data_IF_939176370596
#
_entry.id   IF_939176370596
#
_cell.length_a   1.000
_cell.length_b   1.000
_cell.length_c   1.000
_cell.angle_alpha   90.00
_cell.angle_beta   90.00
_cell.angle_gamma   90.00
#
_symmetry.space_group_name_H-M   'P 1'
#
loop_
_entity.id
_entity.type
_entity.pdbx_description
1 polymer ?
#
# COMPACT_ATOMS: atom_id res chain seq x y z
N UNK A 1 -4.44 27.40 37.08
CA UNK A 1 -3.08 27.89 37.28
C UNK A 1 -2.61 29.10 36.03
N UNK A 2 -2.21 30.39 37.38
CA UNK A 2 -1.44 31.31 36.49
C UNK A 2 0.22 31.01 36.02
N UNK A 3 0.67 31.07 34.58
CA UNK A 3 2.19 30.83 34.51
C UNK A 3 2.38 32.60 33.89
N UNK A 4 3.32 33.23 35.01
CA UNK A 4 3.77 34.24 34.57
C UNK A 4 4.99 34.16 34.23
N UNK A 5 5.42 34.61 32.52
CA UNK A 5 6.91 34.76 32.41
C UNK A 5 6.78 36.07 31.79
N UNK A 6 8.18 36.88 32.32
CA UNK A 6 8.61 38.00 32.57
C UNK A 6 9.68 37.77 31.29
N UNK A 7 9.25 38.82 30.13
CA UNK A 7 10.65 39.43 29.96
C UNK A 7 10.50 41.16 29.22
N UNK A 8 12.11 41.49 29.47
CA UNK A 8 12.25 42.88 29.01
C UNK A 8 12.40 43.37 27.47
N UNK A 9 11.93 44.91 27.71
CA UNK A 9 12.19 44.98 25.52
C UNK A 9 13.05 45.78 25.35
N UNK A 10 13.14 45.28 23.88
CA UNK A 10 14.54 45.69 23.25
C UNK A 10 13.66 47.09 22.35
N UNK A 11 14.55 47.92 22.90
CA UNK A 11 14.22 49.25 21.89
C UNK A 11 14.69 49.12 20.66
N UNK A 12 14.02 49.40 19.50
CA UNK A 12 15.08 49.33 18.57
C UNK A 12 14.05 50.75 17.59
N UNK A 13 14.86 51.80 17.45
CA UNK A 13 14.48 52.97 17.13
C UNK A 13 14.79 53.00 15.19
N UNK A 14 13.62 54.21 15.01
CA UNK A 14 13.67 54.44 13.48
C UNK A 14 12.64 53.97 12.10
N UNK A 15 12.03 54.65 12.00
CA UNK A 15 10.85 54.76 10.91
C UNK A 15 11.42 53.83 9.46
N UNK A 16 10.61 53.72 9.02
CA UNK A 16 10.83 53.45 7.35
C UNK A 16 8.89 52.94 6.82
N UNK A 17 8.07 53.38 6.68
CA UNK A 17 6.92 52.91 5.90
C UNK A 17 7.08 51.57 5.16
N UNK A 18 6.89 50.42 5.70
CA UNK A 18 6.61 49.43 4.82
C UNK A 18 5.42 48.89 4.79
N UNK A 19 4.81 48.46 4.15
CA UNK A 19 3.35 47.46 4.33
C UNK A 19 3.84 45.79 3.72
N UNK A 20 4.04 45.34 4.66
CA UNK A 20 4.00 44.13 4.47
C UNK A 20 2.88 43.20 4.63
N UNK A 21 2.18 42.87 3.19
CA UNK A 21 1.48 42.25 3.06
C UNK A 21 1.81 40.28 3.47
N UNK A 22 1.68 39.77 4.65
CA UNK A 22 1.48 38.64 4.65
C UNK A 22 0.42 37.87 4.56
N UNK A 23 0.57 36.93 3.22
CA UNK A 23 -0.39 35.97 2.86
C UNK A 23 -0.79 34.68 4.27
N UNK A 24 -1.86 35.02 5.02
CA UNK A 24 -2.43 34.23 5.56
C UNK A 24 -3.22 32.98 5.43
N UNK A 25 -2.56 31.96 4.46
CA UNK A 25 -3.59 30.60 3.70
C UNK A 25 -3.33 29.67 4.27
N UNK A 26 -2.51 29.71 5.74
CA UNK A 26 -2.23 28.11 6.10
C UNK A 26 -2.32 28.75 7.58
N UNK A 27 -3.20 29.59 8.19
CA UNK A 27 -3.35 29.26 9.96
C UNK A 27 -4.85 28.16 9.93
N UNK A 28 -4.54 27.15 10.53
CA UNK A 28 -5.38 26.29 11.28
C UNK A 28 -5.98 26.93 12.07
N UNK A 29 -7.33 26.86 12.65
CA UNK A 29 -8.16 27.56 13.59
C UNK A 29 -7.42 26.87 14.88
N UNK A 30 -7.36 27.64 16.10
CA UNK A 30 -7.17 27.62 17.05
C UNK A 30 -6.75 28.70 18.34
N UNK A 31 -6.72 29.61 17.45
CA UNK A 31 -6.17 31.17 17.92
C UNK A 31 -6.69 32.23 17.75
N UNK A 32 -7.84 32.46 17.61
CA UNK A 32 -8.92 33.69 17.15
C UNK A 32 -9.19 34.03 18.73
N UNK A 33 -9.26 33.86 19.85
CA UNK A 33 -9.43 35.19 20.94
C UNK A 33 -8.44 35.40 21.48
N UNK A 34 -6.83 35.41 20.85
CA UNK A 34 -5.45 35.81 21.22
C UNK A 34 -5.12 37.09 20.57
N UNK A 35 -5.51 37.17 19.28
CA UNK A 35 -5.37 38.24 18.61
C UNK A 35 -5.81 39.29 18.08
N UNK A 36 -7.08 39.16 18.66
CA UNK A 36 -7.74 40.83 18.82
C UNK A 36 -6.76 41.78 19.98
N UNK A 37 -5.69 41.83 20.60
CA UNK A 37 -4.99 42.08 21.40
C UNK A 37 -3.76 43.20 21.34
N UNK A 38 -2.96 42.32 19.99
CA UNK A 38 -2.08 43.23 19.81
C UNK A 38 -1.83 43.83 18.55
N UNK A 39 -2.35 44.46 17.97
CA UNK A 39 -2.36 45.78 16.89
C UNK A 39 -3.04 46.41 16.56
N UNK A 40 -3.00 47.69 17.86
CA UNK A 40 -2.83 48.87 17.42
C UNK A 40 -2.62 50.12 18.68
N UNK A 41 -1.41 50.62 19.15
CA UNK A 41 -1.81 51.21 20.13
C UNK A 41 -1.15 52.23 19.73
N UNK A 42 -1.63 53.57 21.01
CA UNK A 42 -1.70 54.50 21.31
C UNK A 42 -2.70 55.68 21.66
N UNK A 43 -3.14 56.24 22.92
CA UNK A 43 -3.91 57.03 23.14
C UNK A 43 -5.33 56.81 22.84
N UNK A 44 -5.97 56.21 23.53
CA UNK A 44 -7.38 56.24 24.30
C UNK A 44 -8.26 55.26 24.68
N UNK A 45 -8.54 55.77 25.92
CA UNK A 45 -9.40 54.44 26.59
C UNK A 45 -10.60 54.42 26.68
N UNK A 46 -10.98 53.18 25.55
CA UNK A 46 -12.09 52.66 25.45
C UNK A 46 -12.53 51.13 25.25
N UNK A 47 -13.70 50.61 26.50
CA UNK A 47 -13.71 49.09 26.40
C UNK A 47 -14.86 49.15 25.58
N UNK A 48 -14.80 47.64 24.71
CA UNK A 48 -15.41 46.96 24.19
C UNK A 48 -16.08 45.62 25.41
N UNK A 49 -17.25 45.37 24.22
CA UNK A 49 -18.19 44.14 24.98
C UNK A 49 -19.03 43.83 23.66
N UNK A 50 -18.29 42.37 23.79
CA UNK A 50 -19.05 41.21 23.19
C UNK A 50 -20.07 40.66 22.93
N UNK A 51 -21.28 40.50 22.59
CA UNK A 51 -22.74 39.48 22.18
C UNK A 51 -22.65 38.41 22.12
N UNK A 52 -22.81 37.34 22.33
CA UNK A 52 -23.62 36.18 21.37
C UNK A 52 -25.01 36.33 20.85
N UNK A 53 -25.67 36.51 19.70
CA UNK A 53 -26.84 36.18 20.04
C UNK A 53 -27.21 35.07 19.34
N UNK A 54 -28.45 34.36 20.18
CA UNK A 54 -29.47 33.49 20.19
C UNK A 54 -29.49 32.40 19.40
N UNK A 55 -29.39 33.21 17.66
CA UNK A 55 -29.20 32.52 16.65
C UNK A 55 -27.55 32.22 15.81
N UNK A 56 -26.81 32.68 16.62
CA UNK A 56 -25.74 32.12 16.13
C UNK A 56 -24.59 32.86 15.27
N UNK A 57 -24.94 34.64 15.43
CA UNK A 57 -24.14 35.43 15.21
C UNK A 57 -23.15 36.14 16.02
N UNK A 58 -21.90 36.25 15.91
CA UNK A 58 -21.62 37.26 16.74
C UNK A 58 -21.56 38.83 16.26
N UNK A 59 -21.99 39.79 16.95
CA UNK A 59 -22.75 41.25 16.53
C UNK A 59 -21.38 42.11 17.24
N UNK A 60 -20.02 42.66 16.52
CA UNK A 60 -19.80 43.56 17.73
C UNK A 60 -20.80 45.22 17.69
N UNK A 61 -20.90 45.32 19.01
CA UNK A 61 -21.37 46.40 18.82
C UNK A 61 -19.80 47.85 19.50
N UNK A 62 -19.95 48.93 19.15
CA UNK A 62 -18.92 49.62 19.31
C UNK A 62 -19.93 50.93 20.04
N UNK A 63 -20.06 51.31 21.13
CA UNK A 63 -20.44 52.38 21.30
C UNK A 63 -19.04 53.53 21.40
N UNK A 64 -19.51 54.04 20.81
CA UNK A 64 -18.74 55.53 20.47
C UNK A 64 -19.09 56.96 21.00
N UNK A 65 -18.82 57.44 22.08
CA UNK A 65 -19.07 58.94 22.52
C UNK A 65 -19.19 59.77 21.25
N UNK A 66 -20.00 60.45 20.81
CA UNK A 66 -21.01 61.02 19.91
C UNK A 66 -19.67 62.39 20.00
N UNK A 67 -19.12 62.87 20.87
CA UNK A 67 -18.26 64.03 20.68
C UNK A 67 -16.81 64.29 20.32
N UNK A 68 -16.30 62.91 19.91
CA UNK A 68 -15.07 62.95 19.68
C UNK A 68 -14.39 61.95 18.15
N UNK A 69 -15.75 61.41 17.23
CA UNK A 69 -15.23 60.75 15.97
C UNK A 69 -16.06 61.65 14.90
N UNK A 70 -15.67 62.05 13.66
CA UNK A 70 -16.74 61.89 12.54
C UNK A 70 -16.94 60.61 11.82
N UNK A 71 -18.23 60.28 11.54
CA UNK A 71 -18.24 58.81 11.15
C UNK A 71 -17.85 58.88 9.76
N UNK A 72 -17.29 60.25 8.64
CA UNK A 72 -17.16 59.90 7.58
C UNK A 72 -15.57 59.28 7.04
N UNK A 73 -14.72 59.05 8.25
CA UNK A 73 -14.06 58.40 8.30
C UNK A 73 -13.76 56.84 7.95
N UNK A 74 -14.44 56.29 8.80
CA UNK A 74 -14.72 54.70 8.68
C UNK A 74 -15.64 53.90 7.93
N UNK A 75 -15.86 54.87 6.80
CA UNK A 75 -17.24 54.01 5.64
C UNK A 75 -16.72 53.60 4.66
N UNK A 76 -15.41 53.20 4.28
CA UNK A 76 -14.71 52.31 3.65
C UNK A 76 -14.24 50.96 4.29
N UNK A 77 -14.19 51.17 5.23
CA UNK A 77 -13.74 49.59 6.28
C UNK A 77 -15.08 48.87 6.52
N UNK A 78 -15.85 49.24 7.07
CA UNK A 78 -17.23 48.96 7.12
C UNK A 78 -18.04 47.96 6.31
N UNK A 79 -17.75 48.06 5.00
CA UNK A 79 -18.30 48.02 3.49
C UNK A 79 -17.73 46.80 2.88
N UNK A 80 -15.65 46.70 3.48
CA UNK A 80 -15.49 45.13 3.70
C UNK A 80 -16.02 44.05 4.58
N UNK A 81 -16.45 44.37 5.83
CA UNK A 81 -17.16 43.50 6.74
C UNK A 81 -18.47 43.34 6.30
N UNK A 82 -19.56 43.72 5.38
CA UNK A 82 -20.73 43.55 5.13
C UNK A 82 -20.89 42.34 4.27
N UNK A 83 -19.77 42.17 3.54
CA UNK A 83 -19.74 41.01 2.33
C UNK A 83 -18.90 39.91 2.58
N UNK A 84 -18.39 39.70 3.76
CA UNK A 84 -18.21 38.66 3.78
C UNK A 84 -19.41 37.28 4.61
N UNK A 85 -20.15 36.87 3.96
CA UNK A 85 -21.18 35.57 4.57
C UNK A 85 -20.09 34.70 4.61
N UNK A 86 -19.66 34.25 6.07
CA UNK A 86 -19.25 32.86 6.29
C UNK A 86 -20.19 32.17 6.20
N UNK A 87 -19.85 31.45 5.10
CA UNK A 87 -20.76 29.88 4.66
C UNK A 87 -20.51 29.19 6.29
N UNK A 88 -21.42 28.47 7.28
CA UNK A 88 -21.15 28.10 8.10
C UNK A 88 -20.55 26.45 7.86
N UNK A 89 -19.09 26.34 8.22
CA UNK A 89 -18.35 24.95 7.83
C UNK A 89 -19.05 23.66 8.52
N UNK A 90 -20.13 23.45 7.84
CA UNK A 90 -20.18 22.19 8.60
C UNK A 90 -18.44 21.74 8.04
N UNK A 91 -18.61 20.98 9.63
CA UNK A 91 -17.43 20.30 9.33
C UNK A 91 -17.08 19.08 8.42
N UNK A 92 -16.67 19.26 7.69
CA UNK A 92 -15.92 18.14 6.53
C UNK A 92 -15.54 17.03 7.23
N UNK A 93 -16.11 16.63 7.19
CA UNK A 93 -15.46 14.64 7.92
C UNK A 93 -14.09 14.66 7.56
N UNK A 94 -13.33 15.40 7.52
CA UNK A 94 -12.06 14.80 6.45
C UNK A 94 -11.39 13.26 7.30
N UNK A 95 -12.62 12.70 6.63
CA UNK A 95 -11.90 10.85 6.38
C UNK A 95 -11.23 10.85 5.20
N UNK A 96 -9.69 11.03 5.62
CA UNK A 96 -8.63 10.47 4.60
C UNK A 96 -7.74 9.97 5.21
N UNK A 97 -8.20 8.39 4.85
CA UNK A 97 -7.20 7.34 5.48
C UNK A 97 -6.37 6.99 4.74
N UNK A 98 -4.80 7.32 4.97
CA UNK A 98 -3.89 6.93 3.96
C UNK A 98 -2.98 5.64 4.26
N UNK A 99 -3.35 4.53 2.98
CA UNK A 99 -2.42 3.34 3.70
C UNK A 99 -1.73 3.42 2.79
N UNK A 100 -0.30 2.99 3.03
CA UNK A 100 0.59 2.61 2.62
C UNK A 100 0.94 0.85 1.95
N UNK A 101 0.91 0.09 0.72
CA UNK A 101 1.51 -1.29 0.40
C UNK A 101 3.44 -1.21 0.32
N UNK A 102 3.46 -1.85 1.18
CA UNK A 102 5.70 -2.25 1.38
C UNK A 102 5.81 -3.60 0.78
N UNK A 103 6.62 -3.50 -0.01
CA UNK A 103 7.17 -4.83 -0.96
C UNK A 103 6.88 -5.53 -1.80
N UNK A 104 7.09 -6.49 -2.16
CA UNK A 104 7.04 -6.41 -4.00
C UNK A 104 6.05 -8.33 -3.78
N UNK A 105 5.19 -8.38 -2.95
CA UNK A 105 4.60 -9.74 -2.43
C UNK A 105 3.25 -9.43 -2.69
N UNK A 106 2.74 -8.90 -3.74
CA UNK A 106 1.08 -8.42 -4.20
C UNK A 106 0.61 -7.89 -3.54
N UNK A 107 0.86 -6.42 -3.60
CA UNK A 107 0.63 -5.01 -3.60
C UNK A 107 -0.51 -4.81 -4.65
N UNK A 108 0.03 -5.11 -6.16
CA UNK A 108 -0.90 -4.37 -6.67
C UNK A 108 -2.45 -5.24 -6.67
N UNK A 109 -2.25 -6.56 -6.44
CA UNK A 109 -2.80 -7.91 -6.57
C UNK A 109 -4.50 -7.13 -4.87
N UNK A 110 -3.83 -6.66 -4.13
CA UNK A 110 -4.46 -6.07 -2.88
C UNK A 110 -5.50 -4.76 -3.93
N UNK A 111 -4.60 -4.13 -4.45
CA UNK A 111 -5.58 -2.88 -5.26
C UNK A 111 -5.94 -3.09 -5.73
N UNK A 112 -6.26 -3.98 -6.65
CA UNK A 112 -7.10 -5.00 -7.87
C UNK A 112 -7.76 -5.24 -6.79
N UNK A 113 -7.78 -5.72 -5.63
CA UNK A 113 -9.13 -6.40 -4.68
C UNK A 113 -9.87 -5.51 -3.99
N UNK A 114 -9.18 -4.23 -3.61
CA UNK A 114 -9.93 -3.41 -3.70
C UNK A 114 -11.03 -2.07 -4.31
N UNK A 115 -10.31 -2.50 -5.85
CA UNK A 115 -11.12 -2.07 -6.66
C UNK A 115 -12.60 -3.33 -7.26
N UNK A 116 -12.46 -4.13 -7.05
CA UNK A 116 -13.48 -5.48 -7.31
C UNK A 116 -14.30 -5.15 -6.21
N UNK A 117 -13.63 -5.50 -4.57
CA UNK A 117 -14.75 -5.10 -3.55
C UNK A 117 -15.54 -3.71 -3.54
N UNK A 118 -14.91 -2.50 -4.16
CA UNK A 118 -15.36 -1.22 -3.76
C UNK A 118 -15.55 0.15 -4.81
N UNK A 119 -14.75 -0.63 -5.98
CA UNK A 119 -14.95 0.07 -6.76
C UNK A 119 -15.38 0.16 -8.46
N UNK A 120 -16.87 -0.81 -8.36
CA UNK A 120 -17.22 -1.61 -9.74
C UNK A 120 -16.25 -2.67 -10.50
N UNK A 121 -15.05 -2.90 -9.71
CA UNK A 121 -14.26 -3.96 -10.53
C UNK A 121 -13.48 -3.11 -11.96
N UNK A 122 -13.66 -4.16 -12.47
CA UNK A 122 -13.33 -3.66 -13.62
C UNK A 122 -14.08 -3.31 -15.09
N UNK A 123 -13.93 -2.41 -15.96
CA UNK A 123 -14.75 -2.51 -16.92
C UNK A 123 -14.36 -3.56 -18.35
N UNK A 124 -15.06 -3.22 -19.09
CA UNK A 124 -14.98 -4.42 -20.28
C UNK A 124 -13.81 -3.42 -21.41
N UNK A 125 -13.25 -2.58 -21.65
CA UNK A 125 -12.33 -1.73 -22.05
C UNK A 125 -10.90 -2.34 -21.46
N UNK A 126 -11.18 -2.01 -19.83
CA UNK A 126 -9.49 -2.53 -19.17
C UNK A 126 -9.48 -3.79 -18.97
N UNK A 127 -10.77 -4.56 -19.18
CA UNK A 127 -10.61 -6.40 -19.26
C UNK A 127 -10.22 -6.26 -20.43
N UNK A 128 -10.19 -5.71 -21.85
CA UNK A 128 -9.75 -6.40 -23.13
C UNK A 128 -8.26 -5.72 -22.98
N UNK A 129 -7.91 -4.53 -23.01
CA UNK A 129 -6.34 -3.91 -22.28
C UNK A 129 -5.21 -4.75 -21.79
N UNK A 130 -6.26 -5.87 -20.69
CA UNK A 130 -5.43 -7.09 -20.08
C UNK A 130 -5.09 -7.94 -20.94
N UNK A 131 -5.93 -8.15 -22.05
CA UNK A 131 -5.80 -9.74 -22.45
C UNK A 131 -4.56 -9.19 -23.17
N UNK A 132 -3.92 -8.50 -23.25
CA UNK A 132 -2.05 -8.56 -23.93
C UNK A 132 -1.23 -8.57 -23.21
N UNK A 133 -1.55 -8.44 -21.53
CA UNK A 133 -0.70 -8.44 -20.69
C UNK A 133 -1.05 -10.10 -20.24
N UNK A 134 -1.72 -11.00 -20.09
CA UNK A 134 -1.84 -12.18 -20.05
C UNK A 134 -1.50 -12.89 -21.44
N UNK A 135 -1.35 -12.79 -22.21
CA UNK A 135 -0.92 -12.91 -23.29
C UNK A 135 0.66 -13.04 -23.27
N UNK A 136 1.09 -12.35 -23.17
CA UNK A 136 2.71 -11.96 -22.25
C UNK A 136 3.18 -12.79 -21.29
N UNK A 137 2.27 -13.09 -20.12
CA UNK A 137 2.59 -13.91 -19.03
C UNK A 137 2.74 -14.95 -19.18
N UNK A 138 2.20 -15.79 -20.61
CA UNK A 138 1.90 -17.27 -21.29
C UNK A 138 3.03 -17.05 -21.67
N UNK A 139 3.86 -15.93 -22.62
CA UNK A 139 5.46 -16.42 -23.35
C UNK A 139 6.45 -16.20 -21.94
N UNK A 140 6.50 -15.42 -21.18
CA UNK A 140 7.43 -14.88 -20.69
C UNK A 140 7.11 -16.42 -19.53
N UNK A 141 6.19 -16.91 -19.00
CA UNK A 141 6.37 -18.16 -18.37
C UNK A 141 6.66 -19.48 -18.97
N UNK A 142 6.37 -20.18 -20.30
CA UNK A 142 6.96 -20.83 -21.11
C UNK A 142 8.52 -20.48 -21.28
N UNK A 143 8.49 -19.73 -22.02
CA UNK A 143 10.28 -19.03 -22.20
C UNK A 143 11.21 -19.11 -20.96
N UNK A 144 10.64 -18.58 -19.78
CA UNK A 144 11.30 -18.62 -18.87
C UNK A 144 11.96 -20.19 -18.44
N UNK A 145 10.47 -20.79 -18.70
CA UNK A 145 11.13 -22.25 -18.20
C UNK A 145 12.06 -23.54 -18.98
N UNK A 146 11.70 -23.14 -20.64
CA UNK A 146 12.48 -23.65 -21.56
C UNK A 146 13.67 -22.82 -21.52
N UNK A 147 14.24 -21.97 -21.48
CA UNK A 147 15.46 -21.04 -21.20
C UNK A 147 16.41 -21.84 -19.80
N UNK A 148 16.00 -22.27 -18.52
CA UNK A 148 16.04 -22.65 -17.66
C UNK A 148 16.60 -24.12 -17.72
N UNK A 149 15.86 -24.87 -19.00
CA UNK A 149 16.15 -26.49 -18.85
C UNK A 149 17.77 -26.47 -19.10
N UNK A 150 17.96 -25.60 -19.40
CA UNK A 150 20.02 -26.00 -19.86
C UNK A 150 20.66 -25.33 -19.25
N UNK A 151 20.25 -24.56 -17.95
CA UNK A 151 21.09 -23.81 -17.07
C UNK A 151 20.97 -24.39 -15.78
N UNK A 152 19.70 -24.86 -15.58
CA UNK A 152 19.81 -25.58 -13.72
C UNK A 152 21.03 -26.59 -14.31
N UNK A 153 21.28 -27.22 -12.68
CA UNK A 153 22.49 -28.21 -12.62
C UNK A 153 21.87 -28.83 -11.59
N UNK A 154 21.79 -30.02 -11.84
CA UNK A 154 21.90 -30.69 -13.31
C UNK A 154 20.71 -30.01 -14.33
N UNK A 155 21.27 -30.27 -15.56
CA UNK A 155 20.36 -30.10 -16.61
C UNK A 155 19.18 -30.76 -17.15
N UNK A 156 17.88 -30.33 -17.53
CA UNK A 156 16.76 -31.34 -17.71
C UNK A 156 16.88 -31.04 -18.85
N UNK A 157 16.69 -32.61 -19.27
CA UNK A 157 16.19 -32.69 -21.17
C UNK A 157 14.82 -32.84 -21.39
N UNK A 158 14.53 -32.74 -22.65
CA UNK A 158 13.18 -32.68 -23.18
C UNK A 158 12.60 -34.39 -22.66
N UNK A 159 11.71 -34.83 -22.76
CA UNK A 159 10.82 -36.08 -22.19
C UNK A 159 10.73 -36.23 -23.59
N UNK A 160 10.15 -35.83 -24.72
CA UNK A 160 10.05 -36.14 -26.23
C UNK A 160 11.14 -35.19 -26.91
N UNK A 161 12.44 -36.08 -27.34
CA UNK A 161 13.13 -34.79 -28.25
C UNK A 161 12.80 -34.73 -29.75
N UNK A 162 11.20 -34.88 -30.08
CA UNK A 162 10.42 -34.63 -31.18
C UNK A 162 10.12 -32.59 -30.69
N UNK A 163 10.17 -32.14 -29.65
CA UNK A 163 10.41 -30.93 -28.85
C UNK A 163 10.85 -30.02 -28.92
N UNK A 164 11.63 -30.71 -29.60
CA UNK A 164 13.58 -29.78 -29.38
C UNK A 164 13.20 -28.30 -30.62
N UNK A 165 12.31 -28.50 -31.90
CA UNK A 165 12.29 -27.54 -32.51
C UNK A 165 11.49 -26.11 -32.05
N UNK A 166 10.24 -27.02 -30.86
CA UNK A 166 9.53 -25.99 -30.69
C UNK A 166 9.89 -25.43 -28.91
N UNK A 167 11.20 -25.19 -28.44
CA UNK A 167 11.99 -25.10 -27.82
C UNK A 167 12.57 -23.96 -28.64
N UNK A 168 13.71 -24.05 -29.51
CA UNK A 168 13.85 -22.86 -30.63
C UNK A 168 12.80 -22.22 -30.99
N UNK A 169 11.78 -22.66 -31.34
CA UNK A 169 10.92 -21.63 -31.88
C UNK A 169 10.21 -20.38 -30.66
N UNK A 170 10.40 -21.14 -29.61
CA UNK A 170 9.69 -20.36 -28.31
C UNK A 170 11.11 -19.10 -28.32
N UNK A 171 12.08 -19.69 -27.85
CA UNK A 171 13.43 -18.73 -27.53
C UNK A 171 13.73 -17.62 -28.71
N UNK A 172 13.61 -18.37 -29.95
CA UNK A 172 13.45 -17.57 -31.16
C UNK A 172 12.58 -16.03 -31.38
N UNK A 173 11.56 -15.94 -30.29
CA UNK A 173 10.36 -14.74 -29.90
C UNK A 173 10.75 -14.05 -29.18
N UNK A 174 12.04 -14.19 -28.69
CA UNK A 174 12.25 -13.45 -28.02
C UNK A 174 12.68 -11.86 -28.06
N UNK A 175 13.04 -11.99 -29.76
CA UNK A 175 14.14 -10.71 -30.43
C UNK A 175 13.00 -10.54 -31.24
N UNK A 176 11.26 -10.52 -31.42
CA UNK A 176 10.79 -9.88 -32.18
C UNK A 176 9.76 -8.23 -31.01
N UNK A 177 9.77 -7.62 -31.76
CA UNK A 177 9.56 -6.41 -30.77
C UNK A 177 7.74 -5.88 -31.07
N UNK A 178 7.52 -6.56 -32.31
CA UNK A 178 5.67 -6.54 -32.59
C UNK A 178 5.58 -7.94 -32.87
N UNK A 179 5.04 -8.78 -31.35
CA UNK A 179 4.77 -10.10 -31.38
C UNK A 179 3.53 -10.48 -31.62
N UNK A 180 3.15 -11.28 -32.59
CA UNK A 180 1.64 -11.34 -32.55
C UNK A 180 1.67 -12.75 -32.22
N UNK A 181 0.24 -13.33 -31.30
CA UNK A 181 0.15 -14.47 -30.40
C UNK A 181 -1.28 -15.05 -31.23
N UNK A 182 0.28 -15.84 -32.31
CA UNK A 182 -0.51 -16.70 -33.49
C UNK A 182 -0.76 -17.60 -32.76
N UNK A 183 -1.65 -18.52 -33.51
CA UNK A 183 -2.36 -20.42 -33.44
C UNK A 183 -0.78 -21.06 -33.07
N UNK A 184 -0.32 -21.01 -33.73
CA UNK A 184 1.37 -21.85 -34.05
C UNK A 184 1.75 -21.24 -32.78
N UNK A 185 2.00 -20.46 -31.91
CA UNK A 185 2.46 -19.92 -30.88
C UNK A 185 1.96 -20.67 -29.56
N UNK A 186 -0.12 -20.97 -29.47
CA UNK A 186 -0.17 -21.61 -28.12
C UNK A 186 -0.37 -22.62 -28.34
N UNK A 187 0.00 -23.54 -29.82
CA UNK A 187 0.33 -25.36 -30.20
C UNK A 187 1.98 -25.52 -29.58
N UNK A 188 2.38 -24.25 -30.15
CA UNK A 188 3.77 -25.04 -29.56
C UNK A 188 4.22 -24.75 -28.32
N UNK A 189 3.87 -24.00 -27.30
CA UNK A 189 3.25 -23.85 -25.83
C UNK A 189 2.81 -24.81 -25.13
N UNK A 190 1.83 -25.21 -25.92
CA UNK A 190 0.85 -25.98 -24.64
C UNK A 190 1.50 -27.45 -24.90
N UNK A 191 2.31 -27.64 -26.18
CA UNK A 191 2.65 -29.03 -26.36
C UNK A 191 4.17 -28.98 -25.48
N UNK A 192 4.93 -28.14 -25.01
CA UNK A 192 5.82 -28.12 -24.73
C UNK A 192 5.68 -28.49 -22.70
N UNK A 193 4.40 -27.48 -22.36
CA UNK A 193 3.94 -27.52 -21.15
C UNK A 193 3.23 -28.91 -20.82
N UNK A 194 2.66 -29.66 -22.00
CA UNK A 194 2.63 -31.06 -21.54
C UNK A 194 3.85 -32.32 -21.49
N UNK A 195 5.12 -31.35 -22.13
CA UNK A 195 6.14 -32.60 -21.86
C UNK A 195 6.98 -33.02 -20.51
N UNK A 196 7.22 -34.32 -19.95
CA UNK A 196 7.46 -34.03 -18.71
C UNK A 196 8.86 -33.74 -18.50
N UNK A 197 9.87 -33.59 -19.40
CA UNK A 197 10.78 -32.47 -18.71
C UNK A 197 10.74 -31.01 -18.65
N UNK A 198 9.89 -30.31 -19.40
CA UNK A 198 9.35 -29.08 -18.87
C UNK A 198 8.66 -29.16 -17.64
N UNK A 199 7.99 -30.03 -17.63
CA UNK A 199 7.28 -30.19 -15.80
C UNK A 199 7.92 -30.19 -14.67
N UNK A 200 9.50 -31.08 -15.19
CA UNK A 200 10.38 -31.41 -14.36
C UNK A 200 10.79 -30.51 -14.21
N UNK A 201 11.05 -29.21 -15.17
CA UNK A 201 11.88 -28.20 -14.80
C UNK A 201 11.16 -27.13 -14.13
N UNK A 202 9.85 -26.99 -14.70
CA UNK A 202 8.61 -25.88 -13.58
C UNK A 202 8.94 -26.28 -12.42
N UNK A 203 8.76 -28.01 -11.95
CA UNK A 203 8.89 -27.81 -10.53
C UNK A 203 10.68 -27.37 -9.35
N UNK A 204 11.45 -27.10 -10.11
CA UNK A 204 12.24 -26.53 -10.03
C UNK A 204 12.80 -25.07 -10.32
N UNK A 205 11.75 -24.23 -10.34
CA UNK A 205 11.69 -23.03 -10.63
C UNK A 205 11.84 -21.92 -9.27
N UNK A 206 12.25 -22.95 -8.69
CA UNK A 206 12.77 -21.75 -7.23
C UNK A 206 14.40 -21.88 -7.56
N UNK A 207 15.23 -22.45 -8.34
CA UNK A 207 16.46 -22.15 -8.81
C UNK A 207 16.23 -21.16 -9.99
N UNK A 208 15.29 -20.45 -10.48
CA UNK A 208 15.28 -19.23 -11.52
C UNK A 208 14.22 -18.52 -11.57
N UNK A 209 13.97 -17.33 -11.61
CA UNK A 209 13.26 -16.12 -11.84
C UNK A 209 11.27 -16.20 -12.40
N UNK A 210 11.00 -17.36 -12.28
CA UNK A 210 9.79 -17.56 -12.76
C UNK A 210 8.46 -16.93 -12.01
N UNK A 211 7.84 -16.09 -12.73
CA UNK A 211 6.27 -15.77 -12.57
C UNK A 211 5.56 -16.48 -11.69
N UNK A 212 4.66 -16.03 -10.14
CA UNK A 212 4.21 -17.00 -9.90
C UNK A 212 2.84 -17.45 -10.63
N UNK A 213 2.15 -16.86 -11.32
CA UNK A 213 0.71 -17.00 -12.27
C UNK A 213 1.35 -18.05 -13.16
N UNK A 214 2.28 -18.45 -13.84
CA UNK A 214 3.35 -19.35 -14.90
C UNK A 214 1.98 -20.57 -14.92
N UNK A 215 1.94 -21.24 -13.99
CA UNK A 215 0.79 -22.81 -13.85
C UNK A 215 -0.58 -22.57 -14.24
N UNK A 216 -0.95 -21.39 -13.23
CA UNK A 216 -2.27 -20.64 -13.88
C UNK A 216 -2.67 -20.43 -15.11
N UNK A 217 -1.82 -19.64 -15.83
CA UNK A 217 -2.11 -19.36 -17.60
C UNK A 217 -1.41 -20.37 -18.50
N UNK A 218 -0.84 -21.36 -17.88
CA UNK A 218 0.26 -22.21 -19.33
C UNK A 218 -1.76 -23.32 -18.61
N UNK A 219 -2.30 -23.31 -17.58
CA UNK A 219 -3.25 -24.51 -17.60
C UNK A 219 -4.18 -23.87 -18.56
N UNK A 220 -4.12 -22.78 -19.05
CA UNK A 220 -5.62 -22.01 -19.53
C UNK A 220 -5.33 -21.67 -20.95
N UNK A 221 -4.51 -21.91 -21.86
CA UNK A 221 -3.97 -21.43 -23.20
C UNK A 221 -4.89 -21.89 -23.64
N UNK A 222 -5.73 -22.83 -24.12
CA UNK A 222 -6.71 -23.51 -24.51
C UNK A 222 -7.67 -22.19 -24.41
N UNK A 223 -7.66 -21.76 -23.28
CA UNK A 223 -9.01 -20.20 -23.15
C UNK A 223 -8.35 -18.83 -23.45
N UNK A 224 -7.54 -18.91 -23.01
CA UNK A 224 -6.58 -17.71 -23.80
C UNK A 224 -6.60 -17.73 -24.95
N UNK A 225 -6.29 -18.84 -25.99
CA UNK A 225 -5.83 -18.92 -27.43
C UNK A 225 -7.15 -18.17 -28.13
N UNK A 226 -8.54 -18.26 -27.98
CA UNK A 226 -9.96 -17.96 -28.50
C UNK A 226 -10.36 -16.33 -29.12
N UNK A 227 -10.46 -16.33 -30.33
CA UNK A 227 -10.76 -14.93 -30.48
C UNK A 227 -11.64 -13.83 -29.78
N UNK A 228 -12.43 -14.76 -28.83
CA UNK A 228 -13.70 -13.61 -28.28
C UNK A 228 -13.35 -14.04 -26.56
N UNK A 229 -11.86 -14.57 -26.29
CA UNK A 229 -11.69 -14.48 -24.82
C UNK A 229 -11.80 -12.66 -24.40
N UNK A 230 -12.76 -13.24 -23.33
CA UNK A 230 -12.82 -11.95 -22.09
C UNK A 230 -12.10 -12.29 -20.62
N UNK A 231 -10.82 -11.63 -20.16
CA UNK A 231 -10.53 -12.38 -18.83
C UNK A 231 -11.47 -12.06 -17.83
N UNK A 232 -11.75 -13.19 -16.80
CA UNK A 232 -12.48 -13.12 -15.51
C UNK A 232 -11.39 -12.35 -14.74
N UNK A 233 -12.11 -12.02 -13.57
CA UNK A 233 -11.75 -11.07 -12.45
C UNK A 233 -10.09 -11.85 -11.58
N UNK A 234 -10.35 -13.40 -11.90
CA UNK A 234 -9.79 -13.81 -11.34
C UNK A 234 -8.27 -14.34 -12.14
N UNK A 235 -8.38 -13.90 -13.59
CA UNK A 235 -7.46 -13.42 -14.40
C UNK A 235 -6.77 -12.43 -14.35
N UNK A 236 -7.08 -11.25 -13.68
CA UNK A 236 -6.86 -9.83 -13.74
C UNK A 236 -5.73 -9.87 -12.50
N UNK A 237 -6.55 -10.78 -11.33
CA UNK A 237 -5.70 -10.65 -10.10
C UNK A 237 -4.88 -11.86 -10.58
N UNK A 238 -4.40 -12.69 -11.21
CA UNK A 238 -3.35 -13.67 -11.62
C UNK A 238 -2.28 -12.68 -12.45
N UNK A 239 -2.78 -11.92 -13.32
CA UNK A 239 -1.84 -11.09 -14.19
C UNK A 239 -0.95 -10.41 -13.48
N UNK A 240 0.18 -10.68 -14.08
CA UNK A 240 1.42 -9.63 -13.58
C UNK A 240 2.09 -9.10 -14.37
N UNK A 241 1.69 -7.42 -13.81
CA UNK A 241 2.44 -6.73 -14.70
C UNK A 241 3.14 -5.81 -13.84
N UNK A 242 4.39 -5.18 -14.18
CA UNK A 242 5.76 -4.57 -13.23
C UNK A 242 5.20 -3.24 -12.68
N UNK A 243 5.09 -2.95 -11.60
CA UNK A 243 4.42 -1.71 -11.15
C UNK A 243 5.32 -0.92 -11.12
N UNK A 244 5.94 0.27 -11.77
CA UNK A 244 6.88 1.42 -11.64
C UNK A 244 6.39 2.50 -11.36
N UNK A 245 6.84 3.38 -10.21
CA UNK A 245 5.98 4.36 -9.41
C UNK A 245 4.75 4.00 -8.71
N UNK A 246 4.07 5.43 -8.33
CA UNK A 246 3.32 5.36 -7.37
C UNK A 246 1.96 5.30 -8.38
N UNK A 247 1.29 4.23 -7.51
CA UNK A 247 -0.33 4.31 -7.96
C UNK A 247 -1.48 4.79 -7.03
N UNK A 248 -2.38 5.25 -6.67
CA UNK A 248 -3.69 5.27 -6.44
C UNK A 248 -4.58 5.08 -6.64
N UNK A 249 -5.41 4.52 -5.49
CA UNK A 249 -6.65 4.70 -5.65
C UNK A 249 -7.36 4.85 -4.33
N UNK A 250 -8.57 5.43 -4.43
CA UNK A 250 -9.43 5.61 -3.53
C UNK A 250 -10.70 4.83 -3.58
N UNK A 251 -11.77 4.94 -2.28
CA UNK A 251 -12.59 4.19 -2.17
C UNK A 251 -13.41 4.55 -0.67
N UNK A 252 -15.13 4.44 -1.10
CA UNK A 252 -15.33 4.34 -0.08
C UNK A 252 -15.78 3.36 0.74
N UNK A 253 -15.96 3.30 2.10
CA UNK A 253 -16.74 1.68 2.51
C UNK A 253 -17.51 2.07 4.45
N UNK A 254 -18.84 2.39 4.21
CA UNK A 254 -19.19 2.52 5.37
C UNK A 254 -19.61 4.12 5.99
N UNK A 255 -19.33 4.90 4.81
CA UNK A 255 -19.24 6.50 4.40
C UNK A 255 -17.80 6.72 4.78
N UNK A 256 -16.62 5.64 5.04
CA UNK A 256 -15.30 6.14 5.50
C UNK A 256 -14.41 6.12 4.24
N UNK A 257 -13.89 7.04 4.03
CA UNK A 257 -12.73 6.69 2.72
C UNK A 257 -11.42 6.83 2.85
N UNK A 258 -10.73 5.50 2.13
CA UNK A 258 -9.70 5.12 2.09
C UNK A 258 -8.85 5.90 0.95
N UNK A 259 -7.43 6.07 1.44
CA UNK A 259 -6.71 6.54 -0.15
C UNK A 259 -5.29 5.38 0.01
N UNK A 260 -5.32 4.62 -0.79
CA UNK A 260 -4.58 3.57 -0.86
C UNK A 260 -3.25 3.87 -2.10
N UNK A 261 -1.38 3.91 -1.71
CA UNK A 261 -0.70 3.83 -2.43
C UNK A 261 -0.10 2.70 -2.51
N UNK A 262 -0.23 2.31 -4.01
CA UNK A 262 0.73 1.03 -4.30
C UNK A 262 1.91 1.67 -4.77
N UNK A 263 3.07 1.25 -4.19
CA UNK A 263 4.39 1.88 -4.63
C UNK A 263 5.33 0.57 -5.22
N UNK A 264 6.25 0.99 -6.26
CA UNK A 264 6.98 0.12 -6.45
C UNK A 264 7.98 -0.28 -5.42
N UNK A 265 7.83 -1.63 -5.52
CA UNK A 265 8.27 -2.65 -4.41
C UNK A 265 9.83 -3.08 -4.43
N UNK A 266 10.37 -2.84 -5.77
CA UNK A 266 11.87 -3.18 -5.70
C UNK A 266 12.53 -2.36 -5.70
N UNK A 267 14.17 -2.82 -5.29
CA UNK A 267 15.04 -2.17 -4.24
C UNK A 267 14.95 -0.41 -5.33
N UNK A 268 14.99 -0.37 -6.37
CA UNK A 268 15.32 0.96 -7.03
C UNK A 268 14.01 1.62 -6.82
N UNK A 269 12.77 1.07 -6.44
CA UNK A 269 11.57 2.14 -6.56
C UNK A 269 11.20 2.35 -5.01
N UNK A 270 12.37 2.05 -4.34
CA UNK A 270 12.00 1.76 -2.88
C UNK A 270 12.26 3.78 -1.79
N UNK A 271 12.94 4.59 -3.23
CA UNK A 271 13.60 5.39 -3.04
C UNK A 271 12.42 6.63 -3.24
N UNK A 272 10.96 6.13 -3.29
CA UNK A 272 10.22 6.95 -3.74
C UNK A 272 8.99 6.90 -2.77
N UNK A 273 9.36 6.19 -1.86
CA UNK A 273 8.49 5.86 -0.76
C UNK A 273 8.33 6.89 0.21
N UNK A 274 9.33 7.82 0.26
CA UNK A 274 9.13 8.82 1.26
C UNK A 274 8.12 9.78 0.72
N UNK A 275 7.88 10.14 -0.53
CA UNK A 275 6.86 10.36 -1.07
C UNK A 275 5.49 10.33 -0.95
N UNK A 276 5.39 9.10 -0.35
CA UNK A 276 3.65 8.72 -0.12
C UNK A 276 4.14 8.85 1.83
N UNK A 277 4.91 9.06 2.42
CA UNK A 277 4.87 8.83 3.72
C UNK A 277 4.60 10.43 4.74
N UNK A 278 3.86 11.22 3.87
CA UNK A 278 3.03 12.05 4.49
C UNK A 278 1.58 12.00 5.16
N UNK A 279 1.03 12.38 6.27
CA UNK A 279 -0.18 12.21 6.68
C UNK A 279 -0.65 10.33 6.67
N UNK A 280 0.19 9.36 6.97
CA UNK A 280 -0.38 7.87 6.72
C UNK A 280 -0.82 7.33 7.98
N UNK A 281 -1.81 7.06 7.84
CA UNK A 281 -2.77 6.31 8.85
C UNK A 281 -2.27 5.00 9.60
N UNK A 282 -1.75 4.15 8.04
CA UNK A 282 -1.37 2.89 8.84
C UNK A 282 -0.55 2.78 7.63
N UNK A 283 0.53 1.58 7.42
CA UNK A 283 0.99 0.79 7.10
C UNK A 283 0.85 -0.83 6.70
N UNK A 284 0.38 -1.26 5.24
CA UNK A 284 0.27 -2.10 4.76
C UNK A 284 1.54 -2.89 4.37
N UNK A 285 2.13 -3.76 5.21
CA UNK A 285 3.26 -4.31 5.30
C UNK A 285 3.24 -5.95 4.14
N UNK A 286 2.90 -6.25 3.14
CA UNK A 286 2.51 -7.58 2.48
C UNK A 286 4.10 -8.62 2.01
N UNK A 287 3.71 -9.54 2.57
CA UNK A 287 4.81 -11.01 2.19
C UNK A 287 4.68 -11.76 1.73
N UNK A 288 5.48 -12.26 0.46
CA UNK A 288 5.01 -13.55 -0.08
C UNK A 288 5.98 -14.62 1.32
N UNK A 289 4.91 -15.25 1.82
CA UNK A 289 5.27 -16.21 2.37
C UNK A 289 5.70 -17.66 1.75
N UNK A 290 4.91 -17.89 0.40
CA UNK A 290 5.53 -18.74 0.04
C UNK A 290 7.20 -18.59 -0.46
N UNK A 291 7.54 -17.72 -0.51
CA UNK A 291 8.80 -17.22 -1.24
C UNK A 291 10.25 -17.67 -0.36
N UNK A 292 9.76 -18.62 0.89
CA UNK A 292 11.25 -19.13 1.36
C UNK A 292 12.63 -19.43 0.89
N UNK A 293 12.04 -19.92 -0.24
CA UNK A 293 12.90 -21.08 -0.84
C UNK A 293 13.57 -20.20 -2.15
N UNK A 294 13.34 -18.88 -2.27
CA UNK A 294 13.93 -18.58 -4.12
C UNK A 294 14.59 -17.04 -3.19
N UNK A 295 15.41 -17.19 -4.31
CA UNK A 295 16.13 -15.78 -4.16
C UNK A 295 15.20 -13.91 -5.10
N UNK A 296 15.70 -13.09 -4.70
CA UNK A 296 15.60 -12.08 -5.69
C UNK A 296 15.32 -11.59 -6.52
N UNK A 297 14.93 -10.76 -7.46
CA UNK A 297 15.52 -10.89 -9.22
C UNK A 297 16.88 -10.09 -8.59
N UNK A 298 17.07 -9.01 -8.02
CA UNK A 298 17.76 -7.78 -8.08
C UNK A 298 19.51 -8.12 -8.06
N UNK A 299 19.51 -9.32 -7.80
CA UNK A 299 20.80 -9.81 -7.14
C UNK A 299 20.95 -11.58 -7.38
N UNK A 300 19.96 -12.10 -7.68
CA UNK A 300 19.94 -13.65 -7.77
C UNK A 300 20.88 -14.14 -6.50
N UNK A 301 20.76 -13.96 -5.60
CA UNK A 301 21.38 -14.39 -4.10
C UNK A 301 20.67 -14.58 -2.70
N UNK A 302 20.10 -13.04 -2.60
CA UNK A 302 19.79 -12.56 -1.34
C UNK A 302 18.20 -13.21 -1.56
N UNK A 303 17.92 -14.18 -0.07
CA UNK A 303 16.52 -14.74 -0.45
C UNK A 303 15.53 -14.25 -0.23
N UNK A 304 14.28 -14.16 -0.93
CA UNK A 304 12.91 -13.34 -0.96
C UNK A 304 12.14 -12.73 0.60
N UNK A 305 12.27 -13.90 1.44
CA UNK A 305 12.14 -14.12 2.79
C UNK A 305 12.64 -13.32 3.81
N UNK A 306 14.30 -13.72 3.56
CA UNK A 306 14.85 -12.89 4.20
C UNK A 306 14.79 -11.13 4.09
N UNK A 307 15.17 -11.04 2.67
CA UNK A 307 14.84 -9.72 1.94
C UNK A 307 13.89 -8.75 2.54
N UNK A 308 12.67 -9.45 2.83
CA UNK A 308 11.15 -9.02 3.44
C UNK A 308 11.32 -8.55 5.00
N UNK A 309 12.04 -9.40 5.52
CA UNK A 309 12.35 -9.28 6.85
C UNK A 309 13.42 -8.44 7.45
N UNK A 310 14.49 -7.96 6.07
CA UNK A 310 15.26 -6.69 6.62
C UNK A 310 14.30 -5.73 6.09
N UNK A 311 13.37 -5.75 5.11
CA UNK A 311 12.93 -4.39 4.89
C UNK A 311 11.98 -4.23 5.65
N UNK A 312 11.16 -5.23 6.61
CA UNK A 312 10.25 -4.96 7.71
C UNK A 312 11.16 -3.95 8.84
N UNK A 313 11.76 -4.89 9.27
CA UNK A 313 13.08 -4.16 10.09
C UNK A 313 13.59 -2.50 9.38
N UNK A 314 13.73 -2.59 8.46
CA UNK A 314 14.17 -0.90 8.20
C UNK A 314 13.03 0.11 8.58
N UNK A 315 11.66 -0.58 7.94
CA UNK A 315 10.04 0.40 8.00
C UNK A 315 9.68 0.56 9.68
N UNK A 316 9.68 -0.92 10.48
CA UNK A 316 9.47 -0.76 11.69
C UNK A 316 10.64 0.03 12.53
N UNK A 317 11.77 0.28 12.41
CA UNK A 317 12.78 1.39 12.68
C UNK A 317 12.90 2.22 12.70
N UNK A 318 12.10 2.55 11.35
CA UNK A 318 12.25 4.38 10.67
C UNK A 318 11.58 5.03 11.60
N UNK A 319 12.76 6.36 11.92
CA UNK A 319 12.15 7.20 12.95
C UNK A 319 10.78 8.40 12.23
N UNK A 320 10.47 8.19 11.21
CA UNK A 320 9.93 8.78 10.65
C UNK A 320 8.10 7.87 10.42
N UNK A 321 8.60 6.79 10.87
CA UNK A 321 7.18 6.11 10.83
C UNK A 321 7.04 5.30 12.26
N UNK A 322 7.71 6.49 13.82
CA UNK A 322 7.47 5.84 14.60
C UNK A 322 6.34 5.62 15.39
N UNK A 323 5.14 6.19 15.34
CA UNK A 323 4.18 6.09 15.92
C UNK A 323 2.77 5.43 14.92
N UNK A 324 3.40 5.27 13.87
CA UNK A 324 2.10 4.65 12.81
C UNK A 324 2.62 3.05 12.66
N UNK A 325 1.69 2.55 12.78
CA UNK A 325 1.15 0.62 13.39
C UNK A 325 1.23 0.30 11.74
N UNK A 326 1.59 -1.13 11.65
CA UNK A 326 1.88 -1.97 10.85
C UNK A 326 1.07 -3.18 10.57
N UNK A 327 0.15 -3.26 9.60
CA UNK A 327 -0.59 -4.45 9.48
C UNK A 327 -0.15 -4.82 8.51
N UNK A 328 0.32 -6.36 8.89
CA UNK A 328 1.44 -7.08 8.65
C UNK A 328 0.57 -8.14 7.55
N UNK A 329 1.08 -8.76 5.99
CA UNK A 329 -0.42 -9.57 5.83
C UNK A 329 0.97 -10.17 5.06
N UNK A 330 0.51 -11.63 5.88
CA UNK A 330 1.28 -12.82 5.39
C UNK A 330 0.93 -13.55 3.91
N UNK A 331 1.08 -12.65 2.92
CA UNK A 331 0.54 -13.65 1.59
C UNK A 331 1.02 -14.83 1.19
N UNK A 332 0.22 -15.17 0.24
CA UNK A 332 0.13 -16.62 -0.77
C UNK A 332 0.38 -17.73 -0.04
N UNK A 333 -0.49 -17.37 1.05
CA UNK A 333 -0.85 -18.67 2.16
C UNK A 333 -1.17 -20.16 0.67
N UNK A 334 -2.00 -19.94 0.09
CA UNK A 334 -2.55 -20.82 -1.12
C UNK A 334 -1.17 -21.51 -1.06
N UNK A 335 0.03 -20.56 -1.78
CA UNK A 335 1.22 -21.08 -2.48
C UNK A 335 2.17 -21.94 -1.25
N UNK A 336 2.10 -21.44 0.04
CA UNK A 336 2.64 -21.83 0.91
C UNK A 336 2.19 -23.08 1.65
N UNK A 337 1.21 -23.31 1.42
CA UNK A 337 -0.11 -24.36 2.03
C UNK A 337 0.75 -25.39 1.03
N UNK A 338 0.58 -25.31 -0.47
CA UNK A 338 1.32 -26.30 -1.59
C UNK A 338 2.34 -26.41 -1.50
N UNK A 339 3.66 -25.62 -1.09
CA UNK A 339 4.75 -26.12 -1.01
C UNK A 339 5.57 -26.86 -0.12
N UNK A 340 4.91 -26.50 1.31
CA UNK A 340 4.91 -27.47 2.69
C UNK A 340 4.44 -28.69 2.60
N UNK A 341 3.34 -29.05 1.90
CA UNK A 341 2.93 -29.98 1.59
C UNK A 341 3.33 -31.43 0.45
N UNK A 342 3.68 -30.22 -0.48
CA UNK A 342 4.80 -31.11 -1.38
C UNK A 342 5.97 -31.78 -0.74
N UNK A 343 6.42 -30.83 0.35
CA UNK A 343 7.46 -31.67 0.98
C UNK A 343 8.97 -31.51 0.25
N UNK A 344 9.04 -30.89 -0.85
CA UNK A 344 10.45 -30.77 -1.77
C UNK A 344 11.57 -29.77 -1.18
N UNK A 345 10.64 -28.49 -1.03
CA UNK A 345 11.89 -27.87 -0.03
C UNK A 345 11.48 -27.46 1.31
N UNK A 346 12.33 -27.80 2.11
CA UNK A 346 11.70 -27.77 3.45
C UNK A 346 12.54 -26.07 4.49
N UNK A 347 11.90 -25.58 5.16
CA UNK A 347 11.85 -24.18 5.83
C UNK A 347 13.35 -24.76 6.39
N UNK A 348 13.14 -25.30 6.84
CA UNK A 348 14.89 -25.59 7.95
C UNK A 348 15.86 -25.64 7.23
N UNK A 349 16.01 -25.95 5.70
CA UNK A 349 17.31 -25.70 4.92
C UNK A 349 17.05 -24.33 4.22
N UNK A 350 16.60 -23.28 4.70
CA UNK A 350 16.65 -22.04 4.39
C UNK A 350 16.48 -21.32 6.17
N UNK A 351 15.69 -21.84 6.53
CA UNK A 351 15.83 -20.95 7.99
C UNK A 351 16.11 -22.00 9.13
N UNK A 352 17.17 -22.63 9.76
CA UNK A 352 17.39 -23.87 10.54
C UNK A 352 16.48 -23.71 11.56
N UNK A 353 16.34 -22.84 12.25
CA UNK A 353 15.93 -22.51 13.35
C UNK A 353 14.34 -22.88 13.25
N UNK A 354 13.65 -23.08 12.11
CA UNK A 354 12.14 -24.03 11.91
C UNK A 354 12.47 -25.24 12.51
N UNK A 355 13.53 -26.14 12.42
CA UNK A 355 13.65 -26.92 12.93
C UNK A 355 13.55 -27.58 14.44
N UNK A 356 13.60 -26.42 15.06
CA UNK A 356 13.24 -26.33 16.42
C UNK A 356 12.09 -25.48 16.89
N UNK A 357 11.39 -24.75 15.83
CA UNK A 357 10.15 -24.51 16.08
C UNK A 357 8.78 -25.29 16.35
N UNK A 358 8.39 -24.77 17.57
CA UNK A 358 6.90 -25.58 18.03
C UNK A 358 5.87 -24.30 17.47
N UNK A 359 4.81 -24.74 17.28
CA UNK A 359 3.25 -24.12 16.91
C UNK A 359 3.36 -23.52 18.40
N UNK A 360 2.55 -22.35 18.45
CA UNK A 360 2.36 -21.62 19.50
C UNK A 360 0.67 -21.75 20.19
N UNK A 361 0.85 -22.20 21.33
CA UNK A 361 -0.81 -22.82 21.75
C UNK A 361 -1.56 -21.72 21.47
N UNK A 362 -1.23 -20.27 21.01
CA UNK A 362 -2.49 -19.10 20.96
C UNK A 362 -3.05 -19.45 19.41
N UNK A 363 -2.17 -20.42 18.84
CA UNK A 363 -2.77 -20.56 16.97
C UNK A 363 -4.30 -21.00 16.94
N UNK A 364 -4.45 -20.43 16.29
CA UNK A 364 -6.00 -20.68 15.36
C UNK A 364 -6.03 -20.97 14.17
N UNK A 365 -5.42 -22.28 13.74
CA UNK A 365 -5.52 -22.99 12.45
C UNK A 365 -7.12 -22.86 12.16
N UNK A 366 -7.42 -23.31 10.88
CA UNK A 366 -8.03 -22.62 9.73
C UNK A 366 -8.65 -24.21 9.82
N UNK A 367 -10.43 -24.36 9.72
CA UNK A 367 -11.01 -25.87 9.46
C UNK A 367 -10.67 -26.42 9.03
N UNK A 368 -9.85 -27.66 9.17
CA UNK A 368 -9.11 -28.96 8.24
C UNK A 368 -7.56 -28.49 7.74
N UNK A 369 -7.20 -27.23 8.12
CA UNK A 369 -5.66 -27.12 7.98
C UNK A 369 -4.75 -28.18 8.15
N UNK A 370 -3.85 -28.51 7.67
CA UNK A 370 -2.69 -29.12 7.67
C UNK A 370 -1.82 -29.08 8.82
N UNK A 371 -1.34 -29.75 9.94
CA UNK A 371 -0.88 -29.20 11.78
C UNK A 371 0.82 -28.82 10.56
N UNK A 372 0.89 -29.32 9.43
CA UNK A 372 2.34 -29.11 9.00
C UNK A 372 2.11 -27.27 8.17
N UNK A 373 1.52 -27.06 7.90
CA UNK A 373 0.83 -25.67 7.21
C UNK A 373 1.13 -24.29 8.25
N UNK A 374 -0.38 -25.25 9.46
CA UNK A 374 -0.32 -23.99 10.52
C UNK A 374 1.25 -23.83 10.91
N UNK A 375 2.04 -24.96 11.44
CA UNK A 375 3.83 -24.56 11.81
C UNK A 375 4.10 -23.87 10.83
N UNK A 376 4.05 -23.77 9.63
CA UNK A 376 5.18 -23.36 8.93
C UNK A 376 4.29 -21.91 8.68
N UNK A 377 3.08 -21.17 8.68
CA UNK A 377 2.54 -19.97 8.57
C UNK A 377 3.10 -19.27 9.67
N UNK A 378 3.44 -19.92 11.19
CA UNK A 378 3.07 -19.12 12.67
C UNK A 378 4.65 -18.81 13.08
N UNK A 379 5.35 -19.78 11.87
CA UNK A 379 6.86 -19.67 12.25
C UNK A 379 7.44 -18.28 11.39
N UNK A 380 6.73 -18.58 9.78
CA UNK A 380 7.10 -17.29 9.46
C UNK A 380 6.56 -15.76 10.00
N UNK A 381 5.03 -15.81 10.49
CA UNK A 381 4.22 -14.60 11.69
C UNK A 381 5.38 -14.42 12.47
N UNK A 382 6.12 -15.36 13.20
CA UNK A 382 6.79 -14.62 14.51
C UNK A 382 7.84 -14.33 13.72
N UNK A 383 8.49 -15.04 13.03
CA UNK A 383 10.12 -13.93 12.20
C UNK A 383 10.04 -12.48 12.05
N UNK A 384 8.67 -11.85 11.89
CA UNK A 384 8.67 -10.88 11.82
C UNK A 384 7.93 -10.15 13.39
N UNK A 385 7.01 -10.68 13.90
CA UNK A 385 6.64 -10.75 15.35
C UNK A 385 8.16 -10.65 16.17
N UNK A 386 9.20 -11.26 16.02
CA UNK A 386 10.43 -11.32 16.89
C UNK A 386 10.74 -9.46 16.48
N UNK A 387 11.13 -8.91 15.20
CA UNK A 387 11.45 -7.72 15.21
C UNK A 387 10.56 -6.84 15.33
N UNK A 388 9.09 -6.83 15.65
CA UNK A 388 8.18 -5.66 16.27
C UNK A 388 8.55 -5.49 17.32
N UNK A 389 8.54 -6.46 18.47
CA UNK A 389 8.18 -6.50 19.68
C UNK A 389 10.07 -6.24 20.20
N UNK A 390 10.77 -6.64 19.69
CA UNK A 390 12.68 -6.04 20.22
C UNK A 390 12.71 -4.64 20.69
N UNK A 391 12.00 -3.65 19.59
CA UNK A 391 12.35 -2.50 19.92
C UNK A 391 10.81 -1.23 20.01
N UNK A 392 9.92 -1.83 20.89
CA UNK A 392 8.62 -1.17 21.08
C UNK A 392 9.01 -0.35 22.05
N UNK A 393 8.22 0.72 22.05
CA UNK A 393 8.25 1.86 22.87
C UNK A 393 6.73 1.87 23.50
N UNK A 394 5.98 0.92 22.73
CA UNK A 394 4.63 1.19 22.95
C UNK A 394 3.57 2.42 22.13
N UNK A 395 3.99 2.51 20.93
CA UNK A 395 3.75 4.31 20.63
C UNK A 395 2.90 3.62 19.07
N UNK A 396 3.83 2.03 18.55
CA UNK A 396 2.80 1.78 17.51
C UNK A 396 2.63 0.18 17.76
N UNK A 397 1.95 -0.58 16.99
CA UNK A 397 1.52 -1.93 16.96
C UNK A 397 2.02 -2.76 15.61
N UNK A 398 2.21 -3.94 15.52
CA UNK A 398 1.94 -4.89 14.58
C UNK A 398 0.94 -5.32 14.29
N UNK A 399 0.16 -6.10 13.23
CA UNK A 399 -1.25 -6.70 13.51
C UNK A 399 -1.07 -7.46 12.23
N UNK A 400 -0.49 -8.67 11.77
CA UNK A 400 -0.41 -9.96 11.82
C UNK A 400 -1.66 -10.69 10.80
N UNK A 401 -1.68 -10.63 9.73
CA UNK A 401 -3.27 -11.37 9.02
C UNK A 401 -2.47 -12.24 8.35
N UNK A 402 -2.95 -13.24 8.04
CA UNK A 402 -2.64 -14.06 7.01
C UNK A 402 -3.71 -14.18 5.27
N UNK A 403 -2.86 -13.97 4.24
CA UNK A 403 -3.65 -13.71 3.54
C UNK A 403 -3.35 -14.54 1.80
N UNK A 404 -4.59 -14.59 1.51
CA UNK A 404 -4.58 -14.72 -0.28
C UNK A 404 -5.66 -13.56 -0.99
N UNK A 405 -3.99 -12.95 -1.63
CA UNK A 405 -4.95 -11.94 -2.17
C UNK A 405 -5.42 -11.94 -3.64
N UNK A 406 -5.31 -13.49 -3.78
CA UNK A 406 -6.49 -14.16 -4.88
C UNK A 406 -7.30 -14.28 -4.56
N UNK A 407 -7.21 -14.53 -3.54
CA UNK A 407 -9.09 -14.83 -2.77
C UNK A 407 -9.80 -13.68 -2.41
N UNK A 408 -10.89 -13.77 -3.27
CA UNK A 408 -11.51 -11.93 -3.06
C UNK A 408 -12.36 -12.27 -1.79
N UNK A 409 -12.58 -13.32 -1.08
CA UNK A 409 -13.27 -14.09 0.22
C UNK A 409 -12.36 -13.65 1.22
N UNK A 410 -11.31 -13.92 1.19
CA UNK A 410 -10.51 -14.15 2.08
C UNK A 410 -9.86 -12.33 2.13
N UNK A 411 -10.04 -11.80 1.35
CA UNK A 411 -9.45 -9.94 1.60
C UNK A 411 -10.42 -9.24 1.76
N UNK A 412 -11.50 -9.74 1.55
CA UNK A 412 -13.00 -9.33 2.10
C UNK A 412 -13.00 -9.38 3.67
N UNK A 413 -12.63 -10.16 4.42
CA UNK A 413 -12.71 -10.86 5.75
C UNK A 413 -11.47 -9.95 6.34
N UNK A 414 -10.26 -9.95 6.02
CA UNK A 414 -9.30 -9.37 6.31
C UNK A 414 -9.37 -8.01 6.47
N UNK A 415 -9.71 -6.92 5.31
CA UNK A 415 -9.85 -5.61 5.42
C UNK A 415 -10.77 -5.60 6.26
N UNK A 416 -11.97 -6.26 6.51
CA UNK A 416 -12.71 -5.74 7.58
C UNK A 416 -11.81 -5.58 9.11
N UNK A 417 -11.44 -6.93 9.14
CA UNK A 417 -10.75 -6.70 10.47
C UNK A 417 -9.60 -5.36 10.36
N UNK A 418 -9.00 -5.12 9.18
CA UNK A 418 -8.30 -4.08 9.40
C UNK A 418 -8.59 -2.91 9.51
N UNK A 419 -10.35 -2.83 9.04
CA UNK A 419 -10.86 -1.31 8.90
C UNK A 419 -11.03 -1.20 10.80
N UNK A 420 -11.73 -1.85 11.16
CA UNK A 420 -11.53 -1.65 13.12
C UNK A 420 -10.28 -1.28 13.64
N UNK A 421 -9.26 -1.77 12.89
CA UNK A 421 -8.00 -1.44 13.82
C UNK A 421 -7.36 -0.24 13.22
N UNK A 422 -7.69 0.67 11.78
CA UNK A 422 -7.57 1.92 11.62
C UNK A 422 -8.29 3.04 11.69
N UNK A 423 -9.57 2.42 12.14
CA UNK A 423 -10.92 3.34 12.88
C UNK A 423 -10.22 3.78 14.25
N UNK A 424 -9.62 2.40 14.85
CA UNK A 424 -9.33 3.09 16.43
C UNK A 424 -7.94 3.61 16.04
N UNK A 425 -6.97 3.10 15.20
CA UNK A 425 -5.97 4.05 15.31
C UNK A 425 -6.16 6.03 14.90
N UNK A 426 -6.81 5.95 14.08
CA UNK A 426 -7.37 7.31 13.45
C UNK A 426 -7.69 8.15 14.43
N UNK A 427 -9.06 7.12 15.44
CA UNK A 427 -9.35 7.91 17.07
C UNK A 427 -8.52 8.62 17.84
N UNK A 428 -7.59 7.54 17.96
CA UNK A 428 -6.28 7.70 18.87
C UNK A 428 -5.51 9.19 18.63
N UNK A 429 -5.02 8.89 17.33
CA UNK A 429 -4.06 10.29 16.70
C UNK A 429 -4.70 11.76 16.98
N UNK A 430 -6.22 11.49 17.02
CA UNK A 430 -6.94 12.85 17.37
C UNK A 430 -7.52 13.16 18.82
N UNK A 431 -6.99 12.32 19.47
CA UNK A 431 -6.73 12.22 21.02
C UNK A 431 -8.48 11.92 21.28
N UNK A 432 -9.26 11.16 20.70
CA UNK A 432 -11.02 11.12 20.88
C UNK A 432 -11.02 9.58 21.43
N UNK A 433 -9.67 8.76 21.51
CA UNK A 433 -9.91 7.67 22.65
C UNK A 433 -9.14 7.68 23.54
#
# INVERSE_FOLDING_TARGET
>A
ALLCVSSTPLVISEAVNTVVLLDFSRLIFHTFIDIILYVWIHQTSHCFKLFASDTGGLTLKVDVDPNHISLSNLNPYLNHLKTTTISDPRPEVKDNFFQLLASVSGKSTIVKQMRILHVNGFNAEEKKQKIHDIKNNIKEAIETIVAAMSTLTPPVQLASPHNQYRIEYVLNLVSQKDYEFTSEFYENAKTLWQDEGVRVCFERSNEYQLIDCAQYFLDKIDIVKQSDYTPTDQDLLRCRVLTSGIFETRFQVDKVNFHMFDVGGQRDERRKWIQCFNDVTAIIFVVASSSYNMVIREDNQTNRLQEALNLFKNIWNNRWLRTISVILFLNKQDLLAEKVLAGKSKIEEYFPEFARYTTPDDATPEAGEDPRVTRAKYFIRDEFLRISTASGDGRHYCYPHFTCAVDTENIRRVFNDCRDIIQRMHLRQYELL
#
